data_IF_843488682343
#
_entry.id   IF_843488682343
#
_cell.length_a   1.000
_cell.length_b   1.000
_cell.length_c   1.000
_cell.angle_alpha   90.00
_cell.angle_beta   90.00
_cell.angle_gamma   90.00
#
_symmetry.space_group_name_H-M   'P 1'
#
loop_
_entity.id
_entity.type
_entity.pdbx_description
1 polymer ?
#
# COMPACT_ATOMS: atom_id res chain seq x y z
N UNK A 1 21.90 10.92 21.45
CA UNK A 1 22.61 10.98 20.27
C UNK A 1 21.54 10.79 19.15
N UNK A 2 21.96 10.83 17.86
CA UNK A 2 21.25 10.99 16.90
C UNK A 2 20.40 10.15 16.05
N UNK A 3 19.37 9.75 16.31
CA UNK A 3 18.38 8.48 15.37
C UNK A 3 19.12 8.50 14.63
N UNK A 4 19.53 9.11 13.54
CA UNK A 4 19.94 9.32 12.78
C UNK A 4 21.06 8.41 12.19
N UNK A 5 22.21 8.82 13.76
CA UNK A 5 23.18 7.80 13.26
C UNK A 5 23.04 6.24 13.53
N UNK A 6 22.36 6.01 14.66
CA UNK A 6 21.83 4.93 14.79
C UNK A 6 20.99 3.92 13.68
N UNK A 7 20.71 4.51 12.53
CA UNK A 7 20.46 3.83 11.39
C UNK A 7 21.11 3.54 10.74
N UNK A 8 22.60 4.13 10.64
CA UNK A 8 23.72 4.29 9.58
C UNK A 8 24.11 2.46 9.88
N UNK A 9 24.31 1.71 10.66
CA UNK A 9 24.77 0.41 10.66
C UNK A 9 23.42 -0.73 10.02
N UNK A 10 22.40 -0.26 9.76
CA UNK A 10 21.40 -1.41 8.87
C UNK A 10 21.64 -1.48 7.83
N UNK A 11 21.83 -2.47 7.33
CA UNK A 11 21.70 -3.26 6.34
C UNK A 11 20.38 -3.42 5.57
N UNK A 12 19.93 -2.31 5.13
CA UNK A 12 18.57 -2.54 4.16
C UNK A 12 19.06 -3.38 3.02
N UNK A 13 18.12 -4.57 2.60
CA UNK A 13 18.66 -5.48 1.53
C UNK A 13 17.57 -5.66 0.74
N UNK A 14 16.31 -5.44 1.12
CA UNK A 14 15.17 -5.32 0.48
C UNK A 14 14.14 -4.01 0.72
N UNK A 15 13.61 -3.72 -0.74
CA UNK A 15 12.65 -2.40 -0.43
C UNK A 15 10.94 -3.24 -1.02
N UNK A 16 9.98 -2.93 0.13
CA UNK A 16 8.79 -3.54 -0.21
C UNK A 16 7.32 -2.54 -0.31
N UNK A 17 6.94 -2.67 -1.23
CA UNK A 17 5.95 -1.70 -1.84
C UNK A 17 4.72 -2.09 -1.46
N UNK A 18 3.95 -1.33 -1.15
CA UNK A 18 2.30 -1.02 -1.22
C UNK A 18 1.69 -0.88 -2.69
N UNK A 19 0.62 -0.82 -3.24
CA UNK A 19 0.45 -0.71 -4.47
C UNK A 19 -0.65 0.56 -4.85
N UNK A 20 -1.57 0.50 -4.04
CA UNK A 20 -3.04 1.26 -4.17
C UNK A 20 -2.60 2.52 -3.07
N UNK A 21 -2.64 3.73 -3.68
CA UNK A 21 -2.27 4.81 -2.63
C UNK A 21 -0.92 4.91 -2.82
N UNK A 22 -0.08 4.00 -2.59
CA UNK A 22 1.82 4.27 -2.25
C UNK A 22 2.16 4.50 -3.94
N UNK A 23 1.90 3.66 -4.45
CA UNK A 23 2.43 3.54 -5.91
C UNK A 23 2.02 4.29 -7.13
N UNK A 24 0.44 3.70 -7.19
CA UNK A 24 -0.74 3.79 -8.02
C UNK A 24 -2.09 4.97 -7.52
N UNK A 25 -2.05 6.04 -8.10
CA UNK A 25 -3.24 6.82 -7.91
C UNK A 25 -4.49 6.39 -8.00
N UNK A 26 -4.89 5.56 -7.15
CA UNK A 26 -5.78 4.41 -7.06
C UNK A 26 -6.83 4.83 -6.33
N UNK A 27 -7.07 6.07 -5.83
CA UNK A 27 -7.99 5.86 -4.28
C UNK A 27 -9.28 6.66 -5.30
N UNK A 28 -8.70 7.65 -6.09
CA UNK A 28 -9.91 8.41 -7.29
C UNK A 28 -10.80 7.91 -8.25
N UNK A 29 -10.21 6.67 -8.95
CA UNK A 29 -10.56 5.28 -9.07
C UNK A 29 -11.70 4.84 -8.25
N UNK A 30 -11.34 4.36 -7.02
CA UNK A 30 -12.30 3.69 -6.29
C UNK A 30 -13.36 4.75 -5.79
N UNK A 31 -13.03 5.60 -5.59
CA UNK A 31 -14.30 7.33 -5.28
C UNK A 31 -15.25 6.79 -5.85
N UNK A 32 -14.82 7.13 -7.59
CA UNK A 32 -15.88 7.01 -8.76
C UNK A 32 -16.56 5.98 -8.53
N UNK A 33 -16.36 4.80 -8.89
CA UNK A 33 -16.75 3.77 -8.93
C UNK A 33 -17.73 3.49 -8.00
N UNK A 34 -17.52 3.83 -6.15
CA UNK A 34 -17.97 3.25 -5.38
C UNK A 34 -19.02 4.18 -5.14
N UNK A 35 -19.05 5.65 -5.54
CA UNK A 35 -20.23 6.30 -5.90
C UNK A 35 -21.09 5.90 -7.00
N UNK A 36 -20.85 5.83 -7.65
CA UNK A 36 -21.44 5.14 -8.90
C UNK A 36 -22.84 4.25 -8.74
N UNK A 37 -21.88 3.45 -7.82
CA UNK A 37 -22.97 2.28 -7.50
C UNK A 37 -24.15 2.67 -6.49
N UNK A 38 -23.37 3.17 -5.84
CA UNK A 38 -24.37 4.47 -4.35
C UNK A 38 -25.03 4.90 -4.80
N UNK A 39 -25.14 5.79 -6.35
CA UNK A 39 -26.22 6.83 -6.87
C UNK A 39 -27.38 5.55 -7.42
N UNK A 40 -27.01 4.30 -8.29
CA UNK A 40 -27.79 3.96 -8.38
C UNK A 40 -28.89 2.90 -7.78
N UNK A 41 -28.05 2.07 -6.64
CA UNK A 41 -28.65 1.66 -6.09
C UNK A 41 -28.75 1.53 -4.57
N UNK A 42 -28.30 2.60 -4.16
CA UNK A 42 -28.24 2.95 -2.91
C UNK A 42 -29.07 4.41 -2.19
N UNK A 43 -28.96 4.97 -1.39
CA UNK A 43 -29.24 6.26 -0.85
C UNK A 43 -28.90 7.63 -1.67
N UNK A 44 -28.11 7.54 -2.98
CA UNK A 44 -27.10 9.01 -3.67
C UNK A 44 -26.46 9.80 -3.26
N UNK A 45 -25.96 9.49 -1.72
CA UNK A 45 -25.31 10.66 -1.12
C UNK A 45 -23.93 10.33 -1.10
N UNK A 46 -23.56 11.81 -1.69
CA UNK A 46 -21.44 11.39 -1.51
C UNK A 46 -21.59 10.79 -0.60
N UNK A 47 -19.99 10.06 -0.68
CA UNK A 47 -19.45 9.08 0.46
C UNK A 47 -18.35 10.30 0.85
N UNK A 48 -18.94 10.49 2.31
CA UNK A 48 -18.22 10.91 3.30
C UNK A 48 -16.78 11.08 3.51
N UNK A 49 -15.81 12.17 3.94
CA UNK A 49 -14.49 11.82 4.15
C UNK A 49 -13.86 10.85 5.13
N UNK A 50 -15.10 11.19 6.50
CA UNK A 50 -14.31 10.36 7.58
C UNK A 50 -14.50 9.24 6.98
N UNK A 51 -15.87 8.55 5.81
CA UNK A 51 -15.75 6.95 5.36
C UNK A 51 -14.50 6.86 4.31
N UNK A 52 -14.12 7.64 3.35
CA UNK A 52 -13.14 6.91 2.69
C UNK A 52 -12.04 7.07 3.81
N UNK A 53 -11.59 8.05 4.91
CA UNK A 53 -10.24 7.76 5.89
C UNK A 53 -10.34 6.24 6.53
N UNK A 54 -11.67 5.99 6.55
CA UNK A 54 -11.57 4.08 7.02
C UNK A 54 -11.50 3.14 5.87
N UNK A 55 -11.97 3.68 4.81
CA UNK A 55 -11.61 2.94 3.80
C UNK A 55 -10.47 2.28 3.61
N UNK A 56 -9.33 3.03 3.70
CA UNK A 56 -7.70 3.48 2.91
C UNK A 56 -7.17 2.05 3.97
N UNK A 57 -6.49 1.30 3.05
CA UNK A 57 -5.75 0.09 3.33
C UNK A 57 -6.49 -1.18 4.07
N UNK A 58 -7.84 -1.01 4.31
CA UNK A 58 -8.89 -2.00 4.44
C UNK A 58 -9.04 -3.20 4.03
N UNK A 59 -9.51 -4.51 3.92
CA UNK A 59 -9.56 -5.41 3.26
C UNK A 59 -10.85 -4.85 2.53
N UNK A 60 -11.10 -5.17 1.04
CA UNK A 60 -11.77 -4.97 0.16
C UNK A 60 -13.45 -5.29 0.84
N UNK A 61 -13.42 -6.92 1.39
CA UNK A 61 -14.82 -7.50 1.95
C UNK A 61 -15.27 -6.29 3.05
N UNK A 62 -14.17 -6.08 3.85
CA UNK A 62 -14.76 -5.00 4.86
C UNK A 62 -15.15 -3.60 4.64
N UNK A 63 -14.64 -3.00 3.65
CA UNK A 63 -15.01 -1.77 2.71
C UNK A 63 -16.56 -1.97 2.24
N UNK A 64 -16.51 -2.70 1.37
CA UNK A 64 -17.82 -3.01 0.74
C UNK A 64 -19.19 -3.16 1.59
N UNK A 65 -18.90 -4.16 2.70
CA UNK A 65 -19.62 -4.26 4.07
C UNK A 65 -19.98 -3.07 4.21
N UNK A 66 -18.94 -2.04 4.93
CA UNK A 66 -19.24 -0.50 5.12
C UNK A 66 -20.01 0.26 4.46
N UNK A 67 -19.94 0.15 3.26
CA UNK A 67 -20.32 1.37 1.97
C UNK A 67 -21.83 0.53 1.74
N UNK A 68 -21.93 -0.40 1.59
CA UNK A 68 -23.42 -0.88 1.47
C UNK A 68 -24.31 -0.98 2.92
N UNK A 69 -23.99 -1.22 4.37
CA UNK A 69 -24.25 -0.64 5.48
C UNK A 69 -24.69 0.69 5.42
N UNK A 70 -23.80 1.97 5.43
CA UNK A 70 -23.62 3.33 5.56
C UNK A 70 -24.74 3.72 4.29
N UNK A 71 -24.88 3.49 2.94
CA UNK A 71 -25.34 4.12 2.33
C UNK A 71 -26.13 3.65 1.58
N UNK A 72 -27.03 2.72 2.08
CA UNK A 72 -28.43 1.64 2.27
C UNK A 72 -28.04 0.62 0.70
N UNK A 73 -27.32 0.26 0.38
CA UNK A 73 -27.10 0.19 -0.66
C UNK A 73 -28.11 -1.23 -1.40
N UNK A 74 -28.93 -1.42 -1.98
CA UNK A 74 -29.64 -3.14 -2.51
C UNK A 74 -28.71 -3.55 -3.00
N UNK A 75 -27.85 -3.92 -2.33
CA UNK A 75 -26.67 -4.88 -2.91
C UNK A 75 -26.39 -6.04 -1.80
N UNK A 76 -25.85 -7.12 -2.17
CA UNK A 76 -25.01 -7.44 -0.85
C UNK A 76 -23.36 -6.69 -1.21
N UNK A 77 -22.38 -7.45 -0.09
CA UNK A 77 -21.04 -6.88 -0.19
C UNK A 77 -20.33 -7.44 -1.05
N UNK A 78 -20.69 -8.72 -1.51
CA UNK A 78 -20.03 -9.57 -2.50
C UNK A 78 -20.84 -9.09 -4.41
N UNK A 79 -21.75 -9.10 -4.29
CA UNK A 79 -22.32 -8.30 -5.51
C UNK A 79 -21.82 -6.94 -5.91
N UNK A 80 -21.94 -5.66 -4.56
CA UNK A 80 -21.42 -4.36 -4.92
C UNK A 80 -19.45 -4.62 -4.89
N UNK A 81 -19.06 -5.66 -4.64
CA UNK A 81 -17.28 -5.61 -4.38
C UNK A 81 -17.71 -6.19 -5.93
N UNK A 82 -18.61 -7.19 -6.86
CA UNK A 82 -17.83 -7.40 -8.14
C UNK A 82 -18.27 -6.50 -9.14
N UNK A 83 -19.09 -5.60 -8.66
CA UNK A 83 -20.06 -4.37 -9.52
C UNK A 83 -18.99 -3.90 -9.55
N UNK A 84 -17.92 -3.45 -8.32
CA UNK A 84 -17.23 -1.91 -8.65
C UNK A 84 -15.72 -2.63 -8.96
N UNK A 85 -15.41 -3.96 -9.42
CA UNK A 85 -14.41 -4.36 -9.44
C UNK A 85 -14.83 -4.33 -11.33
N UNK A 86 -15.77 -4.70 -11.78
CA UNK A 86 -16.40 -4.53 -12.90
C UNK A 86 -15.67 -3.51 -13.70
N UNK A 87 -16.26 -2.11 -12.98
CA UNK A 87 -16.37 -0.94 -13.01
C UNK A 87 -15.19 -0.40 -13.08
N UNK A 88 -14.50 -1.35 -12.44
CA UNK A 88 -12.87 -0.30 -12.51
C UNK A 88 -11.58 -0.95 -13.88
N UNK A 89 -12.13 -2.15 -14.25
CA UNK A 89 -11.43 -2.56 -15.21
C UNK A 89 -10.34 -1.95 -16.46
N UNK A 90 -11.26 -0.90 -16.86
CA UNK A 90 -10.54 -0.14 -17.83
C UNK A 90 -10.20 1.57 -16.79
N UNK A 91 -10.51 1.87 -15.96
CA UNK A 91 -9.59 2.88 -15.39
C UNK A 91 -8.43 2.21 -14.50
N UNK A 92 -8.29 1.10 -14.14
CA UNK A 92 -7.39 0.39 -13.63
C UNK A 92 -6.03 0.49 -14.91
N UNK A 93 -6.43 -0.22 -16.04
CA UNK A 93 -5.48 -0.11 -17.19
C UNK A 93 -4.90 1.33 -17.16
N UNK A 94 -5.36 1.98 -17.00
CA UNK A 94 -5.13 3.61 -17.20
C UNK A 94 -4.14 4.24 -15.81
N UNK A 95 -4.38 3.90 -14.85
CA UNK A 95 -4.02 3.62 -13.50
C UNK A 95 -2.23 4.74 -13.49
N UNK A 96 -2.43 5.47 -13.00
CA UNK A 96 -1.01 6.57 -13.09
C UNK A 96 -0.43 6.15 -11.70
N UNK A 97 0.86 6.68 -11.79
CA UNK A 97 1.70 6.84 -10.86
C UNK A 97 1.67 7.83 -9.77
N UNK A 98 1.91 8.05 -8.39
CA UNK A 98 2.67 8.68 -7.26
C UNK A 98 3.53 9.69 -7.57
N UNK A 99 3.28 10.58 -7.84
CA UNK A 99 4.52 11.62 -7.39
C UNK A 99 5.88 10.39 -6.53
N UNK A 100 7.12 10.81 -7.32
CA UNK A 100 8.20 10.14 -6.59
C UNK A 100 8.00 8.73 -6.72
N UNK A 101 7.47 7.92 -7.27
CA UNK A 101 6.94 5.88 -7.18
C UNK A 101 8.15 5.64 -8.08
N UNK A 102 7.88 6.37 -9.51
CA UNK A 102 9.03 5.86 -10.66
C UNK A 102 10.50 5.69 -10.20
N UNK A 103 10.41 7.09 -9.87
CA UNK A 103 11.80 7.34 -9.36
C UNK A 103 12.88 6.35 -8.07
N UNK A 104 11.45 6.36 -6.66
CA UNK A 104 11.37 5.68 -5.92
C UNK A 104 11.96 3.85 -6.31
N UNK A 105 11.71 3.27 -6.84
CA UNK A 105 11.60 1.84 -7.39
C UNK A 105 12.57 1.87 -8.57
N UNK A 106 13.06 2.98 -9.11
CA UNK A 106 14.11 3.00 -9.98
C UNK A 106 15.45 2.92 -9.05
N UNK A 107 15.60 3.94 -8.05
CA UNK A 107 16.94 3.72 -7.19
C UNK A 107 16.81 2.94 -6.38
N UNK A 108 15.71 2.53 -5.81
CA UNK A 108 15.64 0.91 -4.82
C UNK A 108 16.75 0.28 -5.44
N UNK A 109 15.99 -0.12 -7.05
CA UNK A 109 16.70 -1.56 -7.71
C UNK A 109 17.43 -1.31 -8.23
N UNK A 110 18.03 -0.09 -8.98
CA UNK A 110 19.05 -0.01 -9.93
C UNK A 110 20.28 0.61 -9.27
N UNK A 111 19.93 2.06 -8.29
CA UNK A 111 20.99 2.29 -7.29
C UNK A 111 21.89 2.28 -6.23
N UNK A 112 20.73 1.23 -5.20
CA UNK A 112 20.76 0.72 -4.43
C UNK A 112 21.14 -1.19 -4.45
N UNK A 113 20.82 -1.18 -5.80
CA UNK A 113 20.69 -2.73 -5.41
C UNK A 113 19.87 -3.79 -4.68
N UNK A 114 18.85 -3.16 -4.35
CA UNK A 114 17.99 -3.97 -3.76
C UNK A 114 16.69 -4.62 -4.19
N UNK A 115 16.73 -5.61 -3.58
CA UNK A 115 15.19 -6.78 -4.39
C UNK A 115 13.97 -5.83 -3.37
N UNK A 116 13.55 -6.21 -5.07
CA UNK A 116 11.64 -5.51 -4.69
C UNK A 116 10.81 -6.18 -5.13
N UNK A 117 9.64 -6.01 -4.29
CA UNK A 117 8.44 -6.79 -3.67
C UNK A 117 7.73 -5.60 -3.79
N UNK A 118 6.05 -5.97 -4.50
CA UNK A 118 4.84 -5.13 -4.21
C UNK A 118 4.34 -5.99 -2.95
N UNK A 119 3.88 -5.45 -2.47
CA UNK A 119 2.90 -6.22 -1.48
C UNK A 119 1.55 -5.72 -1.33
N UNK A 120 1.11 -5.81 -2.15
CA UNK A 120 -0.82 -4.80 -2.07
C UNK A 120 -1.77 -5.95 -1.70
N UNK A 121 -2.74 -5.35 -1.25
CA UNK A 121 -4.37 -6.07 -0.50
C UNK A 121 -5.00 -6.08 -1.47
N UNK A 122 -4.63 -5.72 -3.09
CA UNK A 122 -5.88 -6.24 -4.08
C UNK A 122 -5.66 -7.65 -4.11
N UNK A 123 -6.82 -7.70 -4.84
CA UNK A 123 -6.65 -9.30 -5.70
C UNK A 123 -6.32 -9.51 -6.89
N UNK A 124 -5.22 -10.89 -7.03
CA UNK A 124 -4.82 -10.83 -8.19
C UNK A 124 -5.18 -10.36 -9.61
N UNK A 125 -6.50 -11.03 -9.86
CA UNK A 125 -7.36 -10.37 -10.70
C UNK A 125 -7.27 -8.36 -11.12
N UNK A 126 -7.40 -7.69 -9.83
CA UNK A 126 -7.62 -6.11 -9.63
C UNK A 126 -5.67 -5.95 -9.85
N UNK A 127 -5.02 -6.46 -9.43
CA UNK A 127 -3.29 -6.33 -10.01
C UNK A 127 -3.13 -6.35 -11.12
N UNK A 128 -3.53 -7.42 -12.16
CA UNK A 128 -3.12 -7.50 -13.44
C UNK A 128 -3.94 -6.30 -14.27
N UNK A 129 -5.01 -5.87 -13.70
CA UNK A 129 -5.55 -4.72 -14.49
C UNK A 129 -4.90 -3.54 -14.53
N UNK A 130 -4.23 -3.30 -13.36
CA UNK A 130 -3.51 -2.04 -13.23
C UNK A 130 -2.26 -2.10 -13.90
N UNK A 131 -2.02 -3.44 -13.91
CA UNK A 131 -0.65 -3.29 -14.58
C UNK A 131 -0.75 -3.84 -15.54
N UNK A 132 -2.11 -3.50 -16.58
CA UNK A 132 -1.95 -3.96 -18.49
C UNK A 132 -0.94 -3.11 -19.11
N UNK A 133 -0.92 -2.20 -18.67
CA UNK A 133 -0.19 -0.93 -19.56
C UNK A 133 1.29 -0.62 -18.59
N UNK A 134 1.40 -0.86 -17.30
CA UNK A 134 3.04 -0.89 -16.74
C UNK A 134 3.89 -1.78 -16.38
N UNK A 135 3.14 -3.15 -17.65
CA UNK A 135 3.88 -4.52 -17.35
C UNK A 135 5.34 -4.01 -17.54
N UNK A 136 6.24 -3.04 -18.62
CA UNK A 136 7.60 -2.91 -18.85
C UNK A 136 8.32 -2.70 -17.37
N UNK A 137 7.10 -2.03 -16.75
CA UNK A 137 7.89 -1.24 -15.94
C UNK A 137 8.05 -2.33 -14.36
N UNK A 138 6.97 -2.97 -14.73
CA UNK A 138 7.08 -4.29 -13.27
C UNK A 138 7.78 -4.74 -13.57
N UNK A 139 8.17 -5.45 -14.61
CA UNK A 139 9.26 -6.69 -15.48
C UNK A 139 10.69 -6.10 -14.91
N UNK A 140 10.66 -4.97 -14.79
CA UNK A 140 12.43 -4.09 -15.23
C UNK A 140 12.25 -4.02 -13.10
N UNK A 141 11.38 -3.77 -12.82
CA UNK A 141 11.94 -2.82 -11.01
C UNK A 141 11.04 -3.68 -10.08
N UNK A 142 10.46 -4.78 -10.19
CA UNK A 142 9.86 -5.60 -9.34
C UNK A 142 10.27 -7.33 -9.11
N UNK A 143 10.63 -7.32 -8.67
CA UNK A 143 11.05 -8.78 -8.63
C UNK A 143 10.11 -9.96 -8.39
N UNK A 144 9.36 -9.66 -6.96
CA UNK A 144 8.17 -10.09 -6.49
C UNK A 144 7.18 -9.62 -6.43
N UNK A 145 5.60 -10.07 -6.35
CA UNK A 145 4.39 -9.82 -6.05
C UNK A 145 3.85 -10.78 -5.17
N UNK A 146 3.08 -10.22 -4.08
CA UNK A 146 2.10 -11.01 -3.34
C UNK A 146 0.53 -10.03 -3.50
N UNK A 147 -0.16 -10.54 -3.61
CA UNK A 147 -1.79 -10.15 -3.63
C UNK A 147 -2.27 -10.85 -2.53
N UNK A 148 -2.99 -10.29 -2.29
CA UNK A 148 -4.99 -10.89 -1.39
C UNK A 148 -4.97 -12.16 -1.12
N UNK A 149 -4.96 -12.59 -2.70
CA UNK A 149 -5.28 -13.88 -2.91
C UNK A 149 -4.02 -14.94 -2.42
N UNK A 150 -2.57 -14.59 -1.79
CA UNK A 150 -1.88 -15.14 -1.29
C UNK A 150 -1.74 -15.52 -0.01
N UNK A 151 -2.41 -15.03 0.95
CA UNK A 151 -2.17 -14.67 2.23
C UNK A 151 -3.58 -14.70 3.10
N UNK A 152 -3.56 -15.72 3.90
CA UNK A 152 -4.91 -16.07 5.14
C UNK A 152 -5.15 -14.61 5.47
N UNK A 153 -4.81 -13.62 5.94
CA UNK A 153 -4.94 -12.75 7.06
C UNK A 153 -4.68 -11.50 6.68
N UNK A 154 -5.24 -10.28 5.65
CA UNK A 154 -5.16 -9.01 5.54
C UNK A 154 -4.46 -7.99 6.69
N UNK A 155 -4.02 -6.91 6.08
CA UNK A 155 -3.75 -5.77 6.53
C UNK A 155 -4.80 -6.00 7.67
N UNK A 156 -4.35 -5.60 9.04
CA UNK A 156 -3.54 -4.86 9.71
C UNK A 156 -2.64 -6.27 10.16
N UNK A 157 -2.66 -7.54 9.76
CA UNK A 157 -1.86 -8.65 9.89
C UNK A 157 -0.35 -8.67 8.79
N UNK A 158 0.27 -9.14 9.98
CA UNK A 158 1.78 -8.95 9.04
C UNK A 158 1.97 -9.59 7.52
N UNK A 159 0.88 -10.62 7.53
CA UNK A 159 1.33 -12.44 6.83
C UNK A 159 2.13 -11.62 5.05
N UNK A 160 1.25 -10.45 4.77
CA UNK A 160 1.87 -10.28 3.49
C UNK A 160 3.69 -9.53 3.19
N UNK A 161 3.71 -9.07 4.25
CA UNK A 161 5.09 -8.25 4.51
C UNK A 161 6.09 -9.74 4.33
N UNK A 162 5.41 -10.27 5.33
CA UNK A 162 6.64 -11.58 5.81
C UNK A 162 6.45 -12.75 4.26
N UNK A 163 5.58 -12.62 3.86
CA UNK A 163 5.47 -13.66 2.90
C UNK A 163 6.28 -13.19 1.80
N UNK A 164 6.23 -11.49 1.16
CA UNK A 164 7.12 -10.76 0.46
C UNK A 164 8.51 -11.10 1.35
N UNK A 165 9.26 -10.60 1.81
CA UNK A 165 10.18 -10.91 2.25
C UNK A 165 10.90 -11.97 2.29
N UNK A 166 10.74 -13.07 2.44
CA UNK A 166 10.50 -14.51 2.33
C UNK A 166 10.37 -15.14 0.79
N UNK A 167 9.97 -14.37 -0.06
CA UNK A 167 9.80 -14.92 -1.19
C UNK A 167 11.28 -13.78 -2.07
N UNK A 168 11.37 -12.96 -1.46
CA UNK A 168 12.67 -11.83 -2.00
C UNK A 168 14.20 -12.83 -0.93
N UNK A 169 14.09 -13.89 -0.11
CA UNK A 169 15.06 -14.82 0.21
C UNK A 169 15.58 -13.79 1.84
N UNK A 170 14.88 -13.07 1.96
CA UNK A 170 15.33 -12.00 3.48
C UNK A 170 14.25 -12.40 4.32
N UNK A 171 14.99 -11.72 5.39
CA UNK A 171 13.95 -11.34 6.97
C UNK A 171 13.46 -9.93 6.95
N UNK A 172 12.10 -10.11 7.43
CA UNK A 172 11.06 -8.95 7.64
C UNK A 172 12.22 -7.54 8.26
N UNK A 173 13.31 -7.70 9.09
CA UNK A 173 14.28 -6.93 9.63
C UNK A 173 15.52 -6.33 8.73
N UNK A 174 15.52 -7.11 6.94
CA UNK A 174 16.16 -6.58 6.30
C UNK A 174 15.47 -5.77 5.31
N UNK A 175 14.27 -5.46 5.41
CA UNK A 175 13.65 -5.01 4.38
C UNK A 175 13.28 -3.07 4.86
N UNK A 176 12.80 -2.14 4.29
CA UNK A 176 12.54 -1.47 3.88
C UNK A 176 10.80 -1.38 3.33
N UNK A 177 9.73 -1.10 4.00
CA UNK A 177 8.66 -0.71 3.39
C UNK A 177 7.70 0.39 3.39
N UNK A 178 7.58 1.05 2.37
CA UNK A 178 6.87 2.24 1.54
C UNK A 178 5.32 1.52 1.61
N UNK A 179 4.15 2.35 2.59
CA UNK A 179 2.86 2.37 2.51
C UNK A 179 2.11 3.92 3.01
N UNK A 180 0.81 3.77 2.67
CA UNK A 180 0.04 4.99 2.72
C UNK A 180 -1.29 5.03 3.71
N UNK A 181 -1.36 3.07 3.89
CA UNK A 181 -2.47 3.38 4.96
C UNK A 181 -2.37 2.37 6.45
N UNK A 182 -2.99 3.47 7.56
CA UNK A 182 -2.87 2.98 8.79
C UNK A 182 -2.53 1.13 8.81
N UNK A 183 -3.70 0.62 8.14
CA UNK A 183 -3.31 -1.17 8.79
C UNK A 183 -2.38 -1.44 7.97
N UNK A 184 -1.51 -1.39 6.85
CA UNK A 184 -0.74 -1.66 6.64
C UNK A 184 0.36 -1.21 7.11
N UNK A 185 1.03 -0.31 7.88
CA UNK A 185 1.84 0.70 8.66
C UNK A 185 1.63 -0.42 9.85
N UNK A 186 0.41 -0.58 10.52
CA UNK A 186 0.33 -1.15 11.46
C UNK A 186 0.92 -2.98 10.99
N UNK A 187 0.54 -3.56 9.88
CA UNK A 187 1.38 -4.85 9.29
C UNK A 187 2.24 -5.13 9.28
N UNK A 188 3.08 -3.79 8.32
CA UNK A 188 4.69 -3.92 8.47
C UNK A 188 5.37 -3.77 9.79
N UNK A 189 4.80 -2.98 10.53
CA UNK A 189 5.65 -3.11 12.03
C UNK A 189 5.87 -4.13 12.50
N UNK A 190 4.41 -4.48 12.68
CA UNK A 190 4.26 -6.23 13.31
C UNK A 190 4.82 -7.46 12.39
N UNK A 191 5.27 -7.21 10.79
CA UNK A 191 6.06 -8.18 10.50
C UNK A 191 7.51 -8.13 11.39
N UNK A 192 7.73 -7.06 11.91
CA UNK A 192 9.15 -6.59 12.13
C UNK A 192 10.71 -6.60 11.32
N UNK A 193 9.43 -5.04 10.50
CA UNK A 193 10.27 -4.67 9.13
C UNK A 193 10.97 -3.60 9.80
N UNK A 194 12.18 -3.13 9.55
CA UNK A 194 13.09 -2.29 10.29
C UNK A 194 12.99 -0.89 9.66
N UNK A 195 12.46 -0.49 8.61
CA UNK A 195 11.74 1.05 8.46
C UNK A 195 11.04 0.80 7.87
N UNK A 196 9.67 1.84 7.95
CA UNK A 196 8.33 1.96 7.65
C UNK A 196 8.49 3.69 7.50
N UNK A 197 8.17 3.50 5.79
CA UNK A 197 7.71 4.79 5.10
C UNK A 197 6.41 5.08 5.24
N UNK A 198 5.65 5.69 5.84
CA UNK A 198 4.40 6.50 5.67
C UNK A 198 4.18 7.59 4.76
N UNK A 199 3.55 7.47 4.18
CA UNK A 199 3.20 8.71 2.68
C UNK A 199 1.69 9.07 3.10
N UNK A 200 1.72 10.22 3.90
CA UNK A 200 0.36 10.10 4.52
C UNK A 200 -0.28 11.71 3.90
N UNK A 201 -1.61 12.10 4.21
CA UNK A 201 -2.33 13.18 3.89
C UNK A 201 -2.05 13.85 5.38
N UNK A 202 -1.45 15.22 5.73
CA UNK A 202 -1.48 16.35 7.45
C UNK A 202 -2.40 15.85 8.01
N UNK A 203 -3.56 15.21 7.45
CA UNK A 203 -5.09 15.31 8.49
C UNK A 203 -5.01 13.78 8.84
N UNK A 204 -4.12 13.05 8.34
CA UNK A 204 -4.00 11.34 8.83
C UNK A 204 -2.92 11.61 9.87
N UNK A 205 -1.63 12.39 10.20
CA UNK A 205 -0.64 12.40 10.97
C UNK A 205 -0.71 12.01 12.30
N UNK A 206 -2.32 12.70 12.88
CA UNK A 206 -2.19 11.81 14.63
C UNK A 206 -2.03 10.69 14.74
N UNK A 207 -3.05 9.91 13.77
CA UNK A 207 -3.04 8.21 13.87
C UNK A 207 -1.84 7.44 13.64
N UNK A 208 -0.69 8.23 12.87
CA UNK A 208 0.69 7.51 12.37
C UNK A 208 1.29 7.66 13.59
N UNK A 209 1.38 9.00 14.63
CA UNK A 209 2.52 9.21 15.45
C UNK A 209 2.25 8.52 16.77
N UNK A 210 1.24 8.53 17.32
CA UNK A 210 0.42 6.69 17.89
C UNK A 210 1.45 5.70 17.76
N UNK A 211 1.74 5.40 16.59
CA UNK A 211 2.70 4.23 16.43
C UNK A 211 4.08 4.35 16.40
N UNK A 212 4.73 5.66 16.47
CA UNK A 212 6.14 6.06 16.55
C UNK A 212 6.89 5.42 17.93
N UNK A 213 5.58 5.31 19.29
CA UNK A 213 6.03 4.43 20.64
C UNK A 213 6.04 3.29 20.46
N UNK A 214 6.06 2.14 19.62
CA UNK A 214 5.94 0.61 19.82
C UNK A 214 7.35 0.43 19.84
N UNK A 215 7.63 -0.22 20.75
CA UNK A 215 8.87 -0.99 21.28
C UNK A 215 9.39 -2.14 20.28
N UNK A 216 8.62 -1.94 19.07
CA UNK A 216 9.35 -3.01 18.46
C UNK A 216 10.40 -2.50 17.71
N UNK A 217 11.63 -2.17 17.73
CA UNK A 217 12.83 -1.87 17.16
C UNK A 217 12.19 -1.33 15.40
N UNK A 218 11.37 -0.75 14.78
CA UNK A 218 10.69 -0.17 13.36
C UNK A 218 11.08 1.16 13.63
N UNK A 219 11.76 1.20 12.83
CA UNK A 219 11.87 2.99 12.72
C UNK A 219 10.69 3.59 11.57
N UNK A 220 9.73 4.14 12.49
CA UNK A 220 8.22 4.63 11.61
C UNK A 220 9.18 6.24 10.93
N UNK A 221 9.31 6.77 9.43
CA UNK A 221 9.50 7.63 9.12
C UNK A 221 7.77 8.30 8.11
N UNK A 222 7.48 9.52 8.15
CA UNK A 222 6.21 10.33 7.69
C UNK A 222 6.58 11.10 6.80
N UNK A 223 5.84 11.27 5.71
CA UNK A 223 6.35 11.43 4.47
C UNK A 223 5.18 12.31 3.90
N UNK A 224 5.16 13.06 2.93
CA UNK A 224 3.40 13.46 2.14
C UNK A 224 3.85 13.52 0.99
N UNK A 225 5.01 13.29 0.59
CA UNK A 225 5.37 12.71 -0.69
C UNK A 225 6.49 11.32 -0.97
N UNK A 226 6.60 10.46 -1.63
CA UNK A 226 7.42 9.55 -2.00
C UNK A 226 9.18 10.55 -2.51
N UNK A 227 8.46 11.97 -3.31
CA UNK A 227 9.48 12.62 -3.44
C UNK A 227 10.63 13.07 -2.52
N UNK A 228 10.30 12.98 -1.38
CA UNK A 228 10.95 14.05 0.24
C UNK A 228 11.94 12.66 1.05
N UNK A 229 12.07 11.49 0.47
CA UNK A 229 12.51 10.41 0.97
C UNK A 229 13.90 10.47 0.43
N UNK A 230 14.75 10.23 2.08
CA UNK A 230 16.02 10.82 1.99
C UNK A 230 16.73 9.25 1.62
N UNK A 231 17.48 9.29 0.64
CA UNK A 231 18.13 7.61 0.28
C UNK A 231 19.26 7.48 0.71
N UNK A 232 19.98 8.67 1.52
CA UNK A 232 21.24 8.28 2.44
C UNK A 232 20.78 7.49 3.75
N UNK A 233 19.41 6.85 3.78
CA UNK A 233 19.29 6.14 5.04
C UNK A 233 19.63 5.05 4.03
N UNK A 234 19.92 4.27 3.37
CA UNK A 234 20.01 3.11 2.24
C UNK A 234 21.48 3.34 2.36
N UNK A 235 21.90 2.12 2.43
CA UNK A 235 23.50 1.15 1.82
C UNK A 235 23.71 1.17 0.64
N UNK A 236 23.91 1.51 -0.64
CA UNK A 236 24.51 0.72 -2.06
C UNK A 236 25.06 -1.13 -1.31
N UNK A 237 23.87 -1.89 -2.43
CA UNK A 237 24.69 -2.96 -2.33
C UNK A 237 25.50 -3.14 -3.16
N UNK A 238 26.54 -3.55 -3.28
CA UNK A 238 27.72 -4.17 -3.96
C UNK A 238 27.27 -5.18 -5.07
#
# INVERSE_FOLDING_TARGET
>A
MNILRALIDINILGALFDLDGTLLDTEPLYDEAEQKIINLYGNGKPIEQSIKQQLLGTPANINCKLLVDRYEVKLTPDEFQKMRDDLLIEPFRNSKFKPGAKELTHKCKVDYGLKTAIATGSSTFNFENKMYNLKEWQNKYIDVVVTSDNIKRGKPNPDIFIIAAKKLGLQPYECIVFEDGLPGVKAAISAGVRIVVAVIEEYQRQSFEELIYDKNRTTLIILKSLEEFDFSLLKKQN
#
